data_IF_339633424880
#
_entry.id   IF_339633424880
#
_cell.length_a   1.000
_cell.length_b   1.000
_cell.length_c   1.000
_cell.angle_alpha   90.00
_cell.angle_beta   90.00
_cell.angle_gamma   90.00
#
_symmetry.space_group_name_H-M   'P 1'
#
loop_
_entity.id
_entity.type
_entity.pdbx_description
1 polymer ?
#
# COMPACT_ATOMS: atom_id res chain seq x y z
N UNK A 1 -6.15 -15.94 -4.17
CA UNK A 1 -6.02 -14.75 -4.10
C UNK A 1 -4.81 -14.13 -2.70
N UNK A 2 -3.67 -13.66 -2.64
CA UNK A 2 -3.28 -13.67 -1.70
C UNK A 2 -4.03 -11.70 -1.03
N UNK A 3 -4.14 -12.01 0.29
CA UNK A 3 -4.30 -10.27 0.83
C UNK A 3 -3.33 -9.56 0.56
N UNK A 4 -3.40 -8.08 -0.09
CA UNK A 4 -2.49 -7.63 0.42
C UNK A 4 -2.20 -6.34 1.51
N UNK A 5 -1.06 -6.62 2.05
CA UNK A 5 -0.87 -6.10 3.56
C UNK A 5 0.68 -5.41 3.28
N UNK A 6 0.45 -4.32 3.73
CA UNK A 6 1.68 -3.18 4.74
C UNK A 6 2.30 -4.26 5.91
N UNK A 7 3.51 -3.87 5.72
CA UNK A 7 4.16 -4.35 6.93
C UNK A 7 5.36 -3.61 7.01
N UNK A 8 5.55 -3.09 8.45
CA UNK A 8 7.02 -2.34 9.14
C UNK A 8 7.48 -3.08 10.34
N UNK A 9 8.24 -3.98 9.15
CA UNK A 9 9.56 -4.55 9.89
C UNK A 9 10.25 -3.98 10.72
N UNK A 10 10.69 -4.72 12.07
CA UNK A 10 11.39 -4.09 12.92
C UNK A 10 12.82 -4.90 13.01
N UNK A 11 13.54 -4.53 12.08
CA UNK A 11 14.84 -4.90 11.51
C UNK A 11 14.99 -6.06 11.19
N UNK A 12 13.96 -6.83 10.17
CA UNK A 12 14.13 -7.81 9.54
C UNK A 12 14.69 -7.49 8.16
N UNK A 13 14.70 -8.26 7.30
CA UNK A 13 15.19 -8.24 5.92
C UNK A 13 14.07 -8.91 4.80
N UNK A 14 14.13 -7.84 3.39
CA UNK A 14 13.34 -8.76 2.28
C UNK A 14 13.73 -9.90 2.01
N UNK A 15 14.71 -10.76 2.47
CA UNK A 15 14.83 -12.14 2.37
C UNK A 15 13.81 -12.93 3.11
N UNK A 16 14.11 -12.55 4.41
CA UNK A 16 12.74 -13.28 5.19
C UNK A 16 11.58 -12.88 4.68
N UNK A 17 10.89 -12.03 4.60
CA UNK A 17 9.58 -11.19 4.04
C UNK A 17 9.04 -12.32 2.64
N UNK A 18 10.41 -12.94 1.51
CA UNK A 18 10.08 -12.96 0.26
C UNK A 18 9.84 -14.94 0.76
N UNK A 19 10.36 -15.39 1.77
CA UNK A 19 10.08 -16.84 2.14
C UNK A 19 8.64 -16.98 2.92
N UNK A 20 7.85 -16.12 3.16
CA UNK A 20 6.67 -15.96 3.69
C UNK A 20 5.54 -15.27 2.83
N UNK A 21 5.94 -14.40 2.06
CA UNK A 21 4.99 -13.91 1.13
C UNK A 21 5.69 -13.72 0.10
N UNK A 22 4.49 -12.97 -1.24
CA UNK A 22 5.58 -12.02 -2.40
C UNK A 22 5.38 -10.52 -2.14
N UNK A 23 6.82 -10.34 -1.89
CA UNK A 23 6.53 -8.68 -2.26
C UNK A 23 6.39 -7.62 -3.35
N UNK A 24 5.33 -7.45 -3.19
CA UNK A 24 4.98 -5.95 -4.07
C UNK A 24 5.68 -5.05 -4.36
N UNK A 25 6.18 -4.66 -3.49
CA UNK A 25 6.73 -3.44 -3.38
C UNK A 25 7.75 -3.17 -2.03
N UNK A 26 8.99 -2.72 -2.17
CA UNK A 26 9.82 -1.93 -1.16
C UNK A 26 9.60 -0.55 -0.75
N UNK A 27 9.71 0.07 -0.05
CA UNK A 27 10.40 1.56 0.42
C UNK A 27 10.60 1.37 1.59
N UNK A 28 12.04 1.59 1.28
CA UNK A 28 13.57 1.40 1.61
C UNK A 28 13.66 -0.30 2.37
N UNK A 29 14.04 0.39 3.90
CA UNK A 29 14.42 -1.31 4.60
C UNK A 29 13.77 -2.20 5.91
N UNK A 30 12.55 -0.93 5.66
CA UNK A 30 11.50 -1.47 7.15
C UNK A 30 9.92 -1.50 6.88
N UNK A 31 9.91 -0.83 5.54
CA UNK A 31 8.60 -0.50 4.66
C UNK A 31 8.30 -1.76 3.63
N UNK A 32 7.53 -2.27 3.98
CA UNK A 32 7.07 -3.24 2.73
C UNK A 32 5.79 -3.65 2.18
N UNK A 33 5.28 -3.68 0.99
CA UNK A 33 3.82 -4.08 0.59
C UNK A 33 4.15 -5.56 -0.30
N UNK A 34 3.44 -6.41 0.44
CA UNK A 34 3.30 -7.94 0.68
C UNK A 34 2.16 -8.37 0.12
N UNK A 35 1.83 -9.49 -0.77
CA UNK A 35 0.79 -10.32 -1.15
C UNK A 35 1.08 -11.70 -0.41
N UNK A 36 -0.04 -11.73 0.71
CA UNK A 36 0.04 -13.05 1.73
C UNK A 36 -0.84 -13.87 1.24
N UNK A 37 -0.68 -15.20 1.49
CA UNK A 37 -2.10 -16.39 1.74
C UNK A 37 -2.82 -15.79 3.14
N UNK A 38 -1.95 -16.25 4.41
CA UNK A 38 -1.95 -16.23 5.48
C UNK A 38 -1.11 -14.83 6.07
N UNK A 39 -2.06 -13.67 6.95
CA UNK A 39 -1.36 -12.56 7.68
C UNK A 39 -0.47 -13.13 9.14
N UNK A 40 -0.84 -14.00 9.60
CA UNK A 40 -0.38 -14.67 10.90
C UNK A 40 1.21 -14.70 11.02
N UNK A 41 2.21 -15.20 10.05
CA UNK A 41 3.43 -15.74 9.84
C UNK A 41 3.94 -14.41 9.87
N UNK A 42 3.25 -13.29 9.29
CA UNK A 42 4.12 -12.17 8.95
C UNK A 42 4.27 -11.18 10.29
N UNK A 43 3.15 -11.18 10.90
CA UNK A 43 3.15 -10.71 12.64
C UNK A 43 4.48 -11.23 12.92
N UNK A 44 5.45 -11.76 13.02
CA UNK A 44 6.59 -12.65 13.91
C UNK A 44 8.02 -11.82 13.18
N UNK A 45 7.75 -10.94 11.78
CA UNK A 45 8.37 -10.22 11.23
C UNK A 45 8.11 -8.79 11.61
N UNK A 46 7.36 -8.17 12.47
CA UNK A 46 7.26 -6.44 12.38
C UNK A 46 5.45 -6.56 12.93
N UNK A 47 5.05 -5.21 12.61
CA UNK A 47 3.77 -4.89 12.35
C UNK A 47 3.30 -4.99 11.21
N UNK A 48 1.66 -5.78 11.14
CA UNK A 48 1.15 -6.06 9.77
C UNK A 48 -0.05 -5.34 9.67
N UNK A 49 -0.37 -4.50 8.94
CA UNK A 49 -1.63 -3.93 8.49
C UNK A 49 -2.41 -4.45 7.28
N UNK A 50 -3.53 -4.55 7.58
CA UNK A 50 -4.63 -5.27 6.19
C UNK A 50 -4.52 -4.19 5.31
N UNK A 51 -5.57 -4.26 4.24
CA UNK A 51 -5.89 -3.56 2.81
C UNK A 51 -6.90 -3.10 3.71
N UNK A 52 -7.50 -3.13 4.74
CA UNK A 52 -8.22 -2.94 5.79
C UNK A 52 -7.88 -1.50 6.62
N UNK A 53 -6.91 -1.20 6.41
CA UNK A 53 -6.57 -0.03 7.60
C UNK A 53 -4.85 0.62 7.50
N UNK A 54 -5.19 1.63 8.14
CA UNK A 54 -4.33 2.61 8.17
C UNK A 54 -2.77 2.04 8.72
N UNK A 55 -1.72 2.27 8.65
CA UNK A 55 -0.67 2.57 8.99
C UNK A 55 -0.05 3.33 9.95
N UNK A 56 0.57 3.33 10.81
CA UNK A 56 0.52 4.69 11.94
C UNK A 56 2.02 5.46 10.67
N UNK A 57 1.20 6.82 10.58
CA UNK A 57 2.12 8.14 9.43
C UNK A 57 3.39 8.41 10.12
N UNK A 58 3.59 8.24 11.72
CA UNK A 58 4.64 9.38 12.14
C UNK A 58 5.35 8.42 13.28
N UNK A 59 6.39 7.86 12.73
CA UNK A 59 7.57 7.18 12.64
C UNK A 59 8.69 8.13 13.01
N UNK A 60 9.23 8.59 13.59
CA UNK A 60 10.48 9.66 13.26
C UNK A 60 11.59 8.81 13.06
N UNK A 61 11.91 7.33 13.14
CA UNK A 61 13.22 6.76 12.62
C UNK A 61 12.60 6.00 11.12
N UNK A 62 11.64 6.31 10.62
CA UNK A 62 11.72 6.07 9.49
C UNK A 62 12.15 7.24 8.31
N UNK A 63 12.83 6.53 7.17
CA UNK A 63 13.05 7.65 6.52
C UNK A 63 12.33 8.65 5.26
N UNK A 64 12.51 9.33 4.79
CA UNK A 64 11.51 9.88 4.27
C UNK A 64 11.06 9.00 3.24
N UNK A 65 11.05 8.02 2.43
CA UNK A 65 10.64 6.93 1.27
C UNK A 65 9.71 6.22 2.22
N UNK A 66 10.42 5.64 3.36
CA UNK A 66 9.41 4.82 4.27
C UNK A 66 8.02 5.44 4.65
N UNK A 67 8.23 7.05 4.87
CA UNK A 67 7.01 7.90 5.19
C UNK A 67 6.10 8.01 4.11
N UNK A 68 6.36 7.84 2.88
CA UNK A 68 5.96 7.91 1.62
C UNK A 68 5.15 6.76 1.08
N UNK A 69 5.91 5.91 1.34
CA UNK A 69 5.39 4.54 1.40
C UNK A 69 3.63 4.46 2.10
N UNK A 70 4.18 4.72 3.41
CA UNK A 70 3.09 4.73 4.32
C UNK A 70 1.78 5.61 4.25
N UNK A 71 2.08 6.98 3.63
CA UNK A 71 1.02 7.57 2.57
C UNK A 71 0.65 7.36 1.94
N UNK A 72 1.30 6.82 1.13
CA UNK A 72 0.54 6.21 -0.06
C UNK A 72 -0.40 4.79 0.01
N UNK A 73 -0.30 4.45 0.90
CA UNK A 73 -0.71 3.04 1.40
C UNK A 73 -1.98 3.74 2.13
N UNK A 74 -2.20 4.45 2.76
CA UNK A 74 -3.43 4.97 3.98
C UNK A 74 -4.18 5.91 3.01
N UNK A 75 -3.65 6.46 1.75
CA UNK A 75 -4.66 7.54 0.93
C UNK A 75 -5.37 6.66 -0.45
N UNK A 76 -4.84 5.09 -0.62
CA UNK A 76 -5.59 4.51 -1.54
C UNK A 76 -7.07 3.80 -1.40
N UNK A 77 -7.58 4.91 -0.45
CA UNK A 77 -9.44 3.82 -0.25
C UNK A 77 -9.73 5.65 -0.58
N UNK A 78 -8.68 6.51 -0.34
CA UNK A 78 -9.51 8.28 -0.78
C UNK A 78 -9.20 8.65 -2.08
N UNK A 79 -8.03 7.61 -2.91
CA UNK A 79 -7.90 7.82 -4.28
C UNK A 79 -8.81 6.38 -4.94
N UNK A 80 -9.29 5.37 -4.66
CA UNK A 80 -10.15 4.60 -5.44
C UNK A 80 -11.28 5.15 -5.65
N UNK A 81 -12.04 6.18 -4.89
CA UNK A 81 -13.28 7.24 -4.76
C UNK A 81 -12.85 8.25 -5.59
N UNK A 82 -11.50 8.84 -6.29
CA UNK A 82 -11.42 9.74 -7.14
C UNK A 82 -11.59 9.73 -8.39
N UNK A 83 -12.64 10.66 -8.21
CA UNK A 83 -12.99 10.07 -10.99
C UNK A 83 -11.33 11.08 -10.84
N UNK A 84 -10.62 10.53 -11.79
CA UNK A 84 -9.77 10.89 -12.18
C UNK A 84 -9.75 12.30 -13.36
N UNK A 85 -8.92 13.22 -13.38
CA UNK A 85 -9.19 14.11 -14.50
C UNK A 85 -8.65 13.78 -15.62
N UNK A 86 -9.96 13.41 -16.40
CA UNK A 86 -9.36 12.88 -17.90
C UNK A 86 -9.92 11.54 -18.02
N UNK A 87 -10.79 10.89 -17.47
CA UNK A 87 -11.85 9.34 -17.94
C UNK A 87 -13.02 10.15 -18.28
N UNK A 88 -12.61 11.41 -19.25
CA UNK A 88 -13.98 11.72 -20.15
C UNK A 88 -15.18 12.20 -19.09
N UNK A 89 -15.87 13.13 -19.63
CA UNK A 89 -17.36 12.61 -19.45
C UNK A 89 -17.69 11.78 -19.68
N UNK A 90 -18.88 11.14 -19.32
CA UNK A 90 -19.50 10.14 -20.27
C UNK A 90 -19.99 10.72 -21.71
N UNK A 91 -20.11 10.11 -22.52
CA UNK A 91 -20.48 10.54 -23.89
C UNK A 91 -21.80 11.09 -24.17
N UNK A 92 -22.09 10.63 -23.09
CA UNK A 92 -23.88 11.13 -22.86
C UNK A 92 -24.09 12.68 -22.47
N UNK A 93 -22.90 13.00 -21.80
CA UNK A 93 -22.98 13.79 -20.65
C UNK A 93 -23.45 15.55 -21.09
N UNK A 94 -24.59 16.21 -20.35
CA UNK A 94 -25.08 17.41 -20.94
C UNK A 94 -24.00 18.27 -21.26
N UNK A 95 -24.15 19.22 -22.01
CA UNK A 95 -23.36 19.83 -22.82
C UNK A 95 -22.28 19.45 -23.38
N UNK A 96 -21.67 17.93 -24.00
CA UNK A 96 -20.67 17.62 -24.72
C UNK A 96 -21.10 17.84 -26.10
N UNK A 97 -20.69 18.68 -26.53
CA UNK A 97 -20.12 18.75 -28.24
C UNK A 97 -19.26 18.04 -29.15
N UNK A 98 -18.70 16.91 -29.64
CA UNK A 98 -17.67 16.31 -29.89
C UNK A 98 -17.16 17.46 -31.41
N UNK A 99 -15.66 17.21 -31.50
CA UNK A 99 -15.13 18.53 -32.46
C UNK A 99 -15.73 17.89 -33.90
#
# INVERSE_FOLDING_TARGET
>A
MGEMLIILAKGRTAAELEGLATVRQRYGDRVFVVAAAEPAPLGALGDVFPADSKAPESDESLSTTEQLGISAWNAREDLANKQRPGEGLDWDSEGFEAP
#
